data_IF_385847371170
#
_entry.id   IF_385847371170
#
_cell.length_a   1.000
_cell.length_b   1.000
_cell.length_c   1.000
_cell.angle_alpha   90.00
_cell.angle_beta   90.00
_cell.angle_gamma   90.00
#
_symmetry.space_group_name_H-M   'P 1'
#
loop_
_entity.id
_entity.type
_entity.pdbx_description
1 polymer ?
#
# COMPACT_ATOMS: atom_id res chain seq x y z
N UNK A 1 -37.31 -46.14 0.05
CA UNK A 1 -36.98 -45.21 -0.95
C UNK A 1 -37.37 -43.98 -0.47
N UNK A 2 -38.68 -44.06 -0.01
CA UNK A 2 -39.00 -42.90 0.64
C UNK A 2 -38.21 -41.50 1.37
N UNK A 3 -37.18 -42.28 2.14
CA UNK A 3 -36.22 -41.43 3.02
C UNK A 3 -35.09 -41.00 2.43
N UNK A 4 -34.75 -42.21 1.54
CA UNK A 4 -33.73 -41.45 0.16
C UNK A 4 -34.06 -40.36 -0.70
N UNK A 5 -35.55 -40.35 -0.97
CA UNK A 5 -35.98 -38.61 -1.72
C UNK A 5 -35.73 -37.64 -0.87
N UNK A 6 -36.37 -37.91 0.80
CA UNK A 6 -36.29 -37.22 1.54
C UNK A 6 -35.42 -36.08 1.43
N UNK A 7 -34.02 -37.07 1.92
CA UNK A 7 -32.43 -37.04 2.28
C UNK A 7 -31.86 -35.74 1.13
N UNK A 8 -32.65 -36.75 -0.01
CA UNK A 8 -32.34 -35.47 -1.55
C UNK A 8 -32.82 -34.31 -1.64
N UNK A 9 -33.37 -34.09 -1.10
CA UNK A 9 -34.78 -33.04 -1.13
C UNK A 9 -33.78 -31.93 -0.05
N UNK A 10 -33.52 -32.48 0.73
CA UNK A 10 -32.75 -31.67 2.05
C UNK A 10 -31.70 -31.09 1.43
N UNK A 11 -30.88 -32.11 0.85
CA UNK A 11 -29.16 -31.85 0.34
C UNK A 11 -29.47 -30.63 -0.86
N UNK A 12 -30.50 -30.74 -1.63
CA UNK A 12 -30.96 -29.85 -2.37
C UNK A 12 -31.12 -28.47 -1.74
N UNK A 13 -32.02 -28.16 -0.87
CA UNK A 13 -32.73 -27.36 -0.05
C UNK A 13 -31.01 -26.43 0.78
N UNK A 14 -30.13 -27.04 1.22
CA UNK A 14 -28.98 -26.88 1.71
C UNK A 14 -28.01 -26.09 0.54
N UNK A 15 -27.86 -26.87 -0.29
CA UNK A 15 -26.99 -26.17 -1.58
C UNK A 15 -27.69 -24.77 -1.69
N UNK A 16 -28.40 -24.41 -2.14
CA UNK A 16 -29.21 -23.26 -2.47
C UNK A 16 -29.57 -22.36 -1.52
N UNK A 17 -29.55 -22.59 0.00
CA UNK A 17 -29.24 -22.09 1.06
C UNK A 17 -28.24 -21.45 1.41
N UNK A 18 -27.18 -22.81 0.92
CA UNK A 18 -25.25 -22.30 1.22
C UNK A 18 -24.52 -21.06 -0.05
N UNK A 19 -25.34 -21.66 -1.15
CA UNK A 19 -25.02 -20.60 -2.28
C UNK A 19 -25.87 -18.97 -1.73
N UNK A 20 -26.50 -18.89 -1.47
CA UNK A 20 -27.49 -17.92 -1.10
C UNK A 20 -26.10 -17.21 0.33
N UNK A 21 -26.23 -17.57 1.31
CA UNK A 21 -25.25 -17.14 1.87
C UNK A 21 -24.03 -17.02 1.36
N UNK A 22 -22.90 -17.86 0.68
CA UNK A 22 -22.19 -17.29 -0.14
C UNK A 22 -21.86 -16.00 -1.11
N UNK A 23 -23.03 -16.03 -1.47
CA UNK A 23 -23.43 -14.59 -2.19
C UNK A 23 -23.30 -13.96 -1.05
N UNK A 24 -24.09 -13.48 -0.15
CA UNK A 24 -24.30 -12.39 0.67
C UNK A 24 -22.85 -12.20 1.32
N UNK A 25 -22.22 -13.15 1.54
CA UNK A 25 -20.97 -13.15 2.46
C UNK A 25 -19.89 -12.58 1.45
N UNK A 26 -19.83 -12.73 -0.02
CA UNK A 26 -19.00 -12.30 -0.89
C UNK A 26 -19.31 -10.81 -0.82
N UNK A 27 -20.49 -10.25 -1.19
CA UNK A 27 -20.67 -8.75 -1.31
C UNK A 27 -19.92 -8.08 0.25
N UNK A 28 -19.70 -8.52 1.28
CA UNK A 28 -19.01 -7.96 2.34
C UNK A 28 -17.53 -8.28 2.26
N UNK A 29 -16.79 -9.12 1.28
CA UNK A 29 -15.59 -10.11 1.55
C UNK A 29 -14.72 -8.42 1.69
N UNK A 30 -14.72 -7.39 1.30
CA UNK A 30 -13.54 -6.38 0.79
C UNK A 30 -13.60 -5.65 2.15
N UNK A 31 -14.57 -5.68 2.95
CA UNK A 31 -15.05 -5.26 4.40
C UNK A 31 -14.05 -5.79 5.42
N UNK A 32 -14.34 -6.82 5.66
CA UNK A 32 -13.34 -8.38 6.57
C UNK A 32 -11.87 -8.37 5.76
N UNK A 33 -11.98 -8.04 4.43
CA UNK A 33 -10.35 -7.78 3.64
C UNK A 33 -9.48 -6.65 4.13
N UNK A 34 -9.75 -5.14 4.59
CA UNK A 34 -9.68 -3.97 5.11
C UNK A 34 -9.43 -4.57 6.48
N UNK A 35 -10.43 -5.21 7.15
CA UNK A 35 -10.15 -4.93 8.70
C UNK A 35 -9.13 -6.40 9.20
N UNK A 36 -9.04 -7.51 8.32
CA UNK A 36 -7.96 -8.10 8.62
C UNK A 36 -6.30 -7.04 7.99
N UNK A 37 -6.33 -6.07 7.19
CA UNK A 37 -5.06 -5.88 6.62
C UNK A 37 -4.63 -4.95 7.98
N UNK A 38 -5.90 -4.18 8.68
CA UNK A 38 -5.43 -3.11 9.58
C UNK A 38 -5.12 -3.76 10.77
N UNK A 39 -5.78 -4.49 10.81
CA UNK A 39 -5.40 -5.69 12.47
C UNK A 39 -4.37 -6.20 12.36
N UNK A 40 -3.56 -6.57 11.02
CA UNK A 40 -1.95 -6.93 10.85
C UNK A 40 -0.87 -5.88 11.05
N UNK A 41 -1.28 -5.05 10.66
CA UNK A 41 -0.67 -3.39 10.32
C UNK A 41 -0.82 -3.38 12.41
N UNK A 42 -1.83 -3.38 13.04
CA UNK A 42 -1.88 -2.73 14.48
C UNK A 42 -0.86 -3.78 15.40
N UNK A 43 -0.86 -5.15 14.99
CA UNK A 43 -0.81 -6.10 15.78
C UNK A 43 1.24 -6.22 15.72
N UNK A 44 1.42 -5.39 14.35
CA UNK A 44 3.14 -5.46 14.05
C UNK A 44 3.62 -4.18 14.47
N UNK A 45 2.77 -3.10 15.27
CA UNK A 45 3.22 -1.97 16.10
C UNK A 45 4.15 -2.26 17.12
N UNK A 46 3.43 -3.44 17.62
CA UNK A 46 4.16 -3.90 18.79
C UNK A 46 5.42 -4.89 18.70
N UNK A 47 6.26 -4.22 17.31
CA UNK A 47 7.08 -4.83 17.24
C UNK A 47 8.78 -3.66 17.03
N UNK A 48 7.83 -2.29 16.81
CA UNK A 48 8.31 -0.87 17.25
C UNK A 48 8.44 -0.34 18.12
N UNK A 49 7.39 -0.72 19.28
CA UNK A 49 7.57 -0.81 20.89
C UNK A 49 6.60 -1.59 21.38
N UNK A 50 7.37 -2.25 22.63
CA UNK A 50 6.29 -3.20 23.40
C UNK A 50 5.12 -2.47 23.48
N UNK A 51 4.97 -1.08 23.79
CA UNK A 51 3.44 -0.20 24.40
C UNK A 51 2.50 -0.15 23.82
N UNK A 52 2.53 -0.71 22.51
CA UNK A 52 2.00 -0.66 21.10
C UNK A 52 0.91 -2.19 21.21
N UNK A 53 0.59 -2.61 22.63
CA UNK A 53 -0.02 -3.76 22.22
C UNK A 53 -1.72 -3.66 21.69
N UNK A 54 -1.84 -4.13 20.99
CA UNK A 54 -3.46 -4.39 20.87
C UNK A 54 -3.98 -5.59 20.62
N UNK A 55 -4.96 -6.07 21.81
CA UNK A 55 -5.70 -7.55 21.23
C UNK A 55 -6.73 -7.74 20.34
N UNK A 56 -6.55 -8.51 20.01
CA UNK A 56 -8.01 -9.09 19.01
C UNK A 56 -9.29 -9.03 19.60
N UNK A 57 -9.36 -9.13 20.83
CA UNK A 57 -10.91 -8.77 21.56
C UNK A 57 -11.05 -7.25 21.11
N UNK A 58 -10.54 -6.52 21.47
CA UNK A 58 -10.10 -4.80 21.66
C UNK A 58 -10.58 -4.49 19.82
N UNK A 59 -9.98 -5.00 19.22
CA UNK A 59 -10.02 -4.70 17.53
C UNK A 59 -11.58 -5.02 17.46
N UNK A 60 -12.00 -6.35 17.69
CA UNK A 60 -13.13 -6.74 17.41
C UNK A 60 -14.48 -6.03 17.84
N UNK A 61 -14.17 -5.57 19.05
CA UNK A 61 -15.29 -5.09 19.94
C UNK A 61 -15.72 -3.44 18.89
N UNK A 62 -14.12 -3.26 19.27
CA UNK A 62 -14.72 -2.08 18.21
C UNK A 62 -15.12 -2.27 16.63
N UNK A 63 -14.34 -3.36 15.68
CA UNK A 63 -15.43 -3.49 14.46
C UNK A 63 -16.79 -3.73 14.79
N UNK A 64 -17.03 -4.10 16.05
CA UNK A 64 -18.47 -4.36 16.48
C UNK A 64 -19.03 -3.65 15.83
N UNK A 65 -18.82 -2.22 17.39
CA UNK A 65 -19.37 -1.07 17.13
C UNK A 65 -19.45 -0.32 16.15
N UNK A 66 -18.69 -0.57 15.22
CA UNK A 66 -18.45 0.70 13.56
C UNK A 66 -19.60 -0.14 13.24
N UNK A 67 -19.93 -1.40 12.75
CA UNK A 67 -21.08 -1.73 12.12
C UNK A 67 -22.46 -1.36 12.99
N UNK A 68 -22.37 -1.47 14.00
CA UNK A 68 -23.84 -0.92 15.12
C UNK A 68 -23.88 0.48 14.84
N UNK A 69 -23.42 1.18 14.73
CA UNK A 69 -23.12 2.63 14.10
C UNK A 69 -23.55 2.80 13.09
N UNK A 70 -23.04 2.03 11.61
CA UNK A 70 -23.35 2.27 10.37
C UNK A 70 -24.27 1.62 10.28
N UNK A 71 -24.97 0.55 11.09
CA UNK A 71 -26.80 0.10 10.76
C UNK A 71 -28.15 1.76 11.50
N UNK A 72 -27.31 2.32 12.33
CA UNK A 72 -28.20 3.55 12.81
C UNK A 72 -28.59 4.46 12.15
N UNK A 73 -26.84 5.16 11.40
CA UNK A 73 -26.59 5.78 10.35
C UNK A 73 -27.55 5.41 9.08
N UNK A 74 -28.59 4.69 9.07
CA UNK A 74 -29.24 4.30 8.19
C UNK A 74 -30.30 5.25 7.59
N UNK A 75 -29.77 6.72 7.18
CA UNK A 75 -31.31 6.89 6.13
C UNK A 75 -32.50 5.78 6.08
N UNK A 76 -33.90 5.91 5.93
CA UNK A 76 -34.70 5.05 6.18
C UNK A 76 -34.84 3.97 4.37
N UNK A 77 -34.20 2.81 4.29
CA UNK A 77 -34.48 1.85 3.31
C UNK A 77 -35.47 1.93 3.71
N UNK A 78 -36.93 1.88 2.46
CA UNK A 78 -38.09 1.71 2.81
C UNK A 78 -37.93 -0.01 2.85
N UNK A 79 -38.58 -0.28 4.10
CA UNK A 79 -39.22 -1.66 4.72
C UNK A 79 -39.32 -2.67 3.08
N UNK A 80 -38.73 -3.79 2.76
CA UNK A 80 -39.61 -4.44 1.61
C UNK A 80 -38.75 -4.18 0.67
N UNK A 81 -37.93 -3.73 -0.29
CA UNK A 81 -36.97 -3.37 -0.85
C UNK A 81 -35.72 -3.86 -0.67
N UNK A 82 -35.14 -5.01 -1.40
CA UNK A 82 -33.87 -5.55 -1.85
C UNK A 82 -32.96 -4.84 -2.11
N UNK A 83 -32.02 -4.20 -1.30
CA UNK A 83 -30.96 -3.14 -1.35
C UNK A 83 -30.59 -3.61 -2.90
N UNK A 84 -30.47 -2.64 -3.93
CA UNK A 84 -30.15 -2.54 -5.20
C UNK A 84 -28.38 -2.83 -5.25
N UNK A 85 -27.37 -3.54 -5.67
CA UNK A 85 -26.55 -3.88 -5.85
C UNK A 85 -25.79 -2.67 -5.44
N UNK A 86 -26.35 -1.50 -6.16
CA UNK A 86 -25.55 -0.28 -5.90
C UNK A 86 -25.27 0.96 -4.30
N UNK A 87 -27.00 -0.18 -3.56
CA UNK A 87 -26.98 0.56 -2.28
C UNK A 87 -26.05 -0.12 -1.74
N UNK A 88 -25.62 -1.43 -2.16
CA UNK A 88 -24.78 -2.43 -1.02
C UNK A 88 -23.34 -2.15 -1.49
N UNK A 89 -23.22 -2.02 -2.13
CA UNK A 89 -21.72 -1.32 -2.88
C UNK A 89 -21.54 -0.12 -2.20
N UNK A 90 -22.18 0.80 -1.86
CA UNK A 90 -22.56 2.09 -0.99
C UNK A 90 -22.09 2.02 -0.05
N UNK A 91 -22.88 0.73 1.09
CA UNK A 91 -22.42 0.08 2.37
C UNK A 91 -21.60 0.22 2.40
N UNK A 92 -20.91 -0.92 1.61
CA UNK A 92 -19.53 -1.71 1.81
C UNK A 92 -18.31 -0.41 1.95
N UNK A 93 -18.29 0.44 1.16
CA UNK A 93 -17.37 1.66 0.81
C UNK A 93 -17.41 2.49 2.17
N UNK A 94 -19.12 2.82 2.61
CA UNK A 94 -18.90 3.32 3.98
C UNK A 94 -18.69 2.91 5.46
N UNK A 95 -18.82 1.22 5.26
CA UNK A 95 -18.16 0.54 6.54
C UNK A 95 -16.54 0.56 6.15
N UNK A 96 -16.18 0.24 5.34
CA UNK A 96 -14.35 -0.05 5.32
C UNK A 96 -14.05 1.84 5.65
N UNK A 97 -14.77 2.81 5.00
CA UNK A 97 -14.12 4.22 5.92
C UNK A 97 -14.49 4.29 6.93
N UNK A 98 -15.57 3.82 7.68
CA UNK A 98 -15.93 4.50 9.32
C UNK A 98 -15.04 3.41 10.01
N UNK A 99 -14.71 2.03 9.65
CA UNK A 99 -13.69 1.23 10.61
C UNK A 99 -12.43 1.89 10.60
N UNK A 100 -12.30 2.12 8.89
CA UNK A 100 -10.50 2.42 8.73
C UNK A 100 -10.81 3.54 9.61
N UNK A 101 -11.42 5.05 9.42
CA UNK A 101 -11.21 5.71 10.47
C UNK A 101 -10.93 5.83 11.78
N UNK A 102 -12.44 5.08 12.87
CA UNK A 102 -12.56 4.85 13.83
C UNK A 102 -11.15 3.93 14.21
N UNK A 103 -10.88 3.13 13.81
CA UNK A 103 -9.39 2.32 14.26
C UNK A 103 -8.81 3.38 14.29
N UNK A 104 -8.06 3.96 13.19
CA UNK A 104 -6.94 4.81 13.09
C UNK A 104 -7.28 5.84 13.97
N UNK A 105 -7.96 6.34 14.45
CA UNK A 105 -8.41 7.16 15.21
C UNK A 105 -8.07 6.65 16.71
N UNK A 106 -8.91 5.55 16.95
CA UNK A 106 -8.17 4.86 18.40
C UNK A 106 -6.90 4.77 18.41
N UNK A 107 -5.98 3.83 17.67
CA UNK A 107 -4.78 3.79 17.79
C UNK A 107 -4.20 4.91 17.91
N UNK A 108 -4.48 5.88 17.09
CA UNK A 108 -3.93 7.21 17.35
C UNK A 108 -3.91 8.00 18.83
N UNK A 109 -4.39 7.34 19.67
CA UNK A 109 -4.88 8.00 20.80
C UNK A 109 -3.98 7.53 21.97
N UNK A 110 -3.17 5.74 21.49
CA UNK A 110 -2.49 5.25 22.19
C UNK A 110 -0.83 5.33 21.82
N UNK A 111 -0.63 5.94 20.50
CA UNK A 111 1.01 6.33 20.31
C UNK A 111 1.50 7.43 20.39
N UNK A 112 2.97 7.37 20.90
CA UNK A 112 3.26 8.66 20.95
C UNK A 112 3.51 9.33 19.28
N UNK A 113 3.89 11.07 19.38
CA UNK A 113 3.44 11.89 18.16
C UNK A 113 5.15 11.09 17.16
N UNK A 114 5.50 10.89 17.31
CA UNK A 114 7.08 10.37 16.73
C UNK A 114 6.58 9.08 15.90
N UNK A 115 5.48 8.29 16.09
CA UNK A 115 5.07 6.98 16.21
C UNK A 115 3.63 7.21 14.92
N UNK A 116 2.56 8.40 15.28
CA UNK A 116 2.02 8.61 14.45
C UNK A 116 1.63 8.46 12.94
N UNK A 117 2.98 9.28 12.07
CA UNK A 117 3.08 9.36 11.08
C UNK A 117 3.45 7.69 10.69
N UNK A 118 4.11 7.16 11.27
CA UNK A 118 4.76 5.86 10.66
C UNK A 118 3.57 4.75 10.60
N UNK A 119 2.56 4.91 11.36
CA UNK A 119 1.38 4.05 11.31
C UNK A 119 0.84 4.43 10.56
N UNK A 120 0.23 5.80 10.28
CA UNK A 120 -0.15 6.35 9.02
C UNK A 120 0.38 6.08 7.54
N UNK A 121 1.83 5.80 7.70
CA UNK A 121 2.36 5.53 6.33
C UNK A 121 2.35 4.36 6.20
N UNK A 122 2.56 3.45 7.25
CA UNK A 122 2.82 1.96 7.15
C UNK A 122 0.48 1.31 6.45
N UNK A 123 -0.07 1.83 7.56
CA UNK A 123 -1.56 1.55 6.80
C UNK A 123 -1.95 1.91 5.33
N UNK A 124 -1.76 3.49 5.26
CA UNK A 124 -1.43 3.91 3.58
C UNK A 124 -0.62 2.64 2.30
N UNK A 125 0.61 2.55 3.06
CA UNK A 125 1.29 2.00 2.05
C UNK A 125 0.43 0.18 2.03
N UNK A 126 0.27 -0.33 3.04
CA UNK A 126 -0.90 -2.03 2.84
C UNK A 126 -1.98 -1.81 2.13
N UNK A 127 -2.76 -0.37 2.13
CA UNK A 127 -4.01 -0.41 1.74
C UNK A 127 -3.93 -0.36 0.47
N UNK A 128 -2.45 0.94 -0.17
CA UNK A 128 -2.30 0.76 -1.62
C UNK A 128 -1.93 -0.23 -2.24
N UNK A 129 -1.12 -1.11 -1.64
CA UNK A 129 -0.85 -2.58 -2.03
C UNK A 129 -1.54 -3.30 -2.17
N UNK A 130 -2.82 -3.57 -1.45
CA UNK A 130 -3.94 -4.34 -1.32
C UNK A 130 -4.97 -3.69 -2.47
N UNK A 131 -4.94 -2.38 -2.85
CA UNK A 131 -5.49 -2.26 -4.24
C UNK A 131 -4.58 -2.08 -5.52
N UNK A 132 -3.50 -2.29 -5.93
CA UNK A 132 -2.60 -2.95 -6.22
C UNK A 132 -1.87 -1.55 -6.88
N UNK A 133 -2.00 -0.20 -6.30
CA UNK A 133 -1.36 0.76 -6.28
C UNK A 133 -0.11 0.89 -6.28
N UNK A 134 0.27 0.60 -5.52
CA UNK A 134 2.08 -0.19 -4.54
C UNK A 134 2.06 -1.50 -5.31
N UNK A 135 3.23 -1.60 -6.05
CA UNK A 135 3.56 -3.00 -6.45
C UNK A 135 4.76 -4.15 -4.84
N UNK A 136 4.60 -5.10 -4.99
CA UNK A 136 5.68 -5.83 -3.89
C UNK A 136 7.37 -5.62 -4.33
N UNK A 137 7.30 -5.42 -5.35
CA UNK A 137 8.51 -4.98 -6.00
C UNK A 137 9.20 -3.59 -5.79
N UNK A 138 8.37 -2.47 -5.73
CA UNK A 138 8.27 -1.20 -5.33
C UNK A 138 8.79 -0.67 -3.83
N UNK A 139 7.65 -1.97 -3.03
CA UNK A 139 7.67 -1.79 -1.55
C UNK A 139 8.74 -2.52 -1.18
N UNK A 140 9.48 -3.43 -1.52
CA UNK A 140 10.66 -4.32 -1.29
C UNK A 140 11.78 -3.35 -1.50
N UNK A 141 11.74 -2.70 -2.69
CA UNK A 141 12.86 -1.46 -3.17
C UNK A 141 12.98 -0.35 -2.09
N UNK A 142 11.84 0.42 -1.81
CA UNK A 142 11.65 1.34 -1.23
C UNK A 142 12.41 0.82 0.43
N UNK A 143 12.08 -0.08 0.79
CA UNK A 143 12.16 -0.71 2.31
C UNK A 143 13.37 -1.09 1.89
N UNK A 144 14.35 -1.56 1.43
CA UNK A 144 15.96 -2.62 1.57
C UNK A 144 16.74 -1.74 0.69
N UNK A 145 16.50 -0.75 -0.54
CA UNK A 145 17.25 -0.60 -1.25
C UNK A 145 17.67 -1.75 -2.44
N UNK A 146 19.20 -1.75 -2.16
CA UNK A 146 20.03 -2.55 -3.04
C UNK A 146 19.42 -3.99 -2.73
N UNK A 147 19.45 -3.98 -1.10
CA UNK A 147 18.80 -5.62 -0.85
C UNK A 147 17.66 -5.40 -1.39
N UNK A 148 16.98 -5.18 -1.91
CA UNK A 148 15.72 -5.55 -1.95
C UNK A 148 15.74 -6.53 -3.35
N UNK A 149 16.43 -6.14 -4.32
CA UNK A 149 17.03 -7.20 -5.14
C UNK A 149 17.78 -8.68 -4.56
N UNK A 150 17.41 -9.19 -4.04
CA UNK A 150 18.45 -10.53 -3.80
C UNK A 150 18.83 -11.03 -5.17
N UNK A 151 20.15 -10.76 -4.86
CA UNK A 151 21.28 -11.52 -6.07
C UNK A 151 20.47 -12.46 -6.83
N UNK A 152 20.19 -12.39 -7.99
CA UNK A 152 20.33 -13.13 -9.32
C UNK A 152 22.01 -13.58 -8.65
N UNK A 153 22.03 -14.82 -8.16
CA UNK A 153 23.41 -15.30 -7.91
C UNK A 153 23.96 -15.49 -9.52
N UNK A 154 25.04 -15.42 -9.76
CA UNK A 154 26.12 -16.60 -10.24
C UNK A 154 25.48 -17.92 -11.00
N UNK A 155 24.42 -17.94 -11.70
CA UNK A 155 24.04 -18.85 -12.73
C UNK A 155 24.85 -18.53 -13.98
N UNK A 156 26.00 -18.57 -14.33
CA UNK A 156 25.90 -18.84 -15.83
C UNK A 156 25.13 -19.72 -16.57
N UNK A 157 24.15 -18.26 -17.19
CA UNK A 157 23.59 -18.28 -18.50
C UNK A 157 23.78 -17.86 -19.55
N UNK A 158 24.49 -18.51 -20.44
CA UNK A 158 25.38 -18.43 -21.70
C UNK A 158 23.60 -18.15 -22.61
N UNK A 159 23.17 -17.61 -23.48
CA UNK A 159 22.28 -17.62 -24.00
C UNK A 159 20.99 -17.30 -23.36
N UNK A 160 20.66 -16.00 -23.20
CA UNK A 160 19.36 -15.04 -22.66
C UNK A 160 19.72 -13.52 -23.03
N UNK A 161 18.99 -13.20 -23.83
CA UNK A 161 18.79 -11.55 -24.45
C UNK A 161 19.32 -10.89 -23.24
N UNK A 162 20.52 -10.42 -23.62
CA UNK A 162 21.21 -9.09 -22.18
C UNK A 162 19.70 -7.89 -22.72
N UNK A 163 19.37 -7.18 -21.43
CA UNK A 163 18.64 -5.66 -21.70
C UNK A 163 19.81 -5.00 -22.59
N UNK A 164 18.93 -4.54 -23.71
CA UNK A 164 19.56 -3.90 -24.54
C UNK A 164 20.71 -2.85 -23.53
N UNK A 165 21.92 -2.92 -24.52
CA UNK A 165 23.43 -2.18 -23.72
C UNK A 165 23.16 -0.77 -24.57
N UNK A 166 21.77 -0.11 -24.44
CA UNK A 166 21.99 0.97 -25.22
C UNK A 166 22.70 1.84 -24.45
N UNK A 167 22.85 2.59 -22.98
CA UNK A 167 23.64 3.00 -22.30
C UNK A 167 25.09 2.06 -21.67
N UNK A 168 26.23 2.24 -22.16
CA UNK A 168 27.36 1.50 -21.73
C UNK A 168 27.94 2.41 -20.90
N UNK A 169 28.35 2.43 -19.57
CA UNK A 169 28.98 2.74 -18.72
C UNK A 169 29.41 4.35 -18.69
N UNK A 170 28.01 4.99 -18.50
CA UNK A 170 27.77 6.24 -18.05
C UNK A 170 28.81 6.58 -16.73
N UNK A 171 29.63 7.70 -17.10
CA UNK A 171 30.34 8.19 -16.33
C UNK A 171 29.33 8.96 -15.00
N UNK A 172 29.53 8.72 -13.92
CA UNK A 172 29.30 9.36 -12.46
C UNK A 172 28.82 10.56 -12.95
N UNK A 173 28.09 11.69 -12.17
CA UNK A 173 28.29 12.63 -11.91
C UNK A 173 28.75 13.20 -11.14
N UNK A 174 29.44 14.39 -11.00
CA UNK A 174 30.30 14.63 -9.34
C UNK A 174 29.72 15.02 -8.13
N UNK A 175 28.37 15.36 -8.42
CA UNK A 175 27.42 16.02 -7.56
C UNK A 175 26.76 14.32 -6.92
N UNK A 176 26.65 13.42 -7.36
CA UNK A 176 25.93 12.10 -6.86
C UNK A 176 27.11 11.56 -5.80
N UNK A 177 27.19 10.89 -5.05
CA UNK A 177 27.29 10.12 -4.26
C UNK A 177 27.86 8.69 -4.87
N UNK A 178 28.56 7.87 -4.52
CA UNK A 178 28.86 6.25 -5.33
C UNK A 178 27.38 5.48 -4.44
N UNK A 179 27.22 5.97 -3.56
CA UNK A 179 26.21 4.93 -2.79
C UNK A 179 25.04 5.35 -3.41
N UNK A 180 25.00 6.57 -3.56
CA UNK A 180 23.08 6.91 -4.91
C UNK A 180 23.24 6.28 -6.12
N UNK A 181 24.48 6.57 -6.82
CA UNK A 181 24.50 5.97 -7.92
C UNK A 181 24.15 4.60 -7.90
N UNK A 182 24.86 4.10 -6.78
CA UNK A 182 24.21 2.55 -6.98
C UNK A 182 23.30 2.20 -6.96
N UNK A 183 22.21 2.97 -6.05
CA UNK A 183 20.67 2.78 -6.30
C UNK A 183 20.03 3.09 -7.01
N UNK A 184 20.66 4.55 -7.68
CA UNK A 184 20.18 4.48 -8.98
C UNK A 184 19.96 3.27 -9.96
N UNK A 185 21.54 3.12 -10.35
CA UNK A 185 21.76 2.24 -11.02
C UNK A 185 20.43 0.79 -11.02
N UNK A 186 20.36 0.30 -9.70
CA UNK A 186 19.35 -0.74 -9.31
C UNK A 186 18.30 -0.44 -10.03
N UNK A 187 17.81 1.07 -9.90
CA UNK A 187 16.47 1.13 -10.43
C UNK A 187 15.36 0.63 -11.66
N UNK A 188 16.75 1.00 -12.80
CA UNK A 188 16.81 0.51 -14.01
C UNK A 188 16.73 -1.32 -14.40
N UNK A 189 16.85 -1.75 -13.59
CA UNK A 189 17.39 -3.32 -13.27
C UNK A 189 15.66 -3.77 -13.19
N UNK A 190 15.63 -5.08 -13.81
CA UNK A 190 14.32 -6.15 -13.87
C UNK A 190 14.17 -6.29 -12.49
N UNK A 191 12.90 -6.36 -12.28
CA UNK A 191 12.64 -6.62 -10.75
C UNK A 191 12.16 -8.10 -11.05
N UNK A 192 12.93 -9.45 -10.53
CA UNK A 192 12.42 -10.45 -10.81
C UNK A 192 11.75 -10.96 -9.73
N UNK A 193 10.13 -11.71 -9.69
CA UNK A 193 9.51 -11.93 -8.30
C UNK A 193 9.18 -13.29 -8.67
N UNK A 194 9.57 -14.29 -7.95
CA UNK A 194 8.82 -15.68 -7.57
C UNK A 194 7.90 -15.35 -7.13
N UNK A 195 6.75 -16.07 -7.71
CA UNK A 195 5.41 -16.08 -7.25
C UNK A 195 5.77 -17.48 -6.26
N UNK A 196 4.13 -17.24 -5.29
CA UNK A 196 3.89 -18.14 -4.79
C UNK A 196 3.71 -19.62 -5.27
N UNK A 197 3.69 -19.99 -6.86
CA UNK A 197 3.56 -20.80 -7.26
C UNK A 197 4.84 -21.54 -8.18
N UNK A 198 5.59 -21.31 -7.70
CA UNK A 198 7.06 -21.11 -8.36
C UNK A 198 7.87 -20.33 -10.18
N UNK A 199 6.23 -19.95 -10.10
CA UNK A 199 6.41 -18.91 -11.31
C UNK A 199 7.84 -17.54 -11.45
N UNK A 200 8.42 -17.28 -11.85
CA UNK A 200 8.91 -16.13 -12.67
C UNK A 200 8.26 -14.83 -13.07
N UNK A 201 8.44 -13.39 -12.62
CA UNK A 201 7.91 -12.76 -12.90
C UNK A 201 8.50 -11.55 -13.22
N UNK A 202 8.86 -10.93 -14.36
CA UNK A 202 9.54 -10.34 -15.03
C UNK A 202 8.93 -9.13 -14.46
N UNK A 203 9.19 -8.05 -13.95
CA UNK A 203 8.92 -6.41 -13.63
C UNK A 203 9.61 -5.84 -14.22
N UNK A 204 9.37 -5.02 -15.31
CA UNK A 204 10.19 -3.70 -15.52
C UNK A 204 9.83 -2.36 -14.62
N UNK A 205 10.23 -1.84 -14.16
CA UNK A 205 9.71 -0.83 -12.93
C UNK A 205 10.00 0.98 -14.21
N UNK A 206 9.32 1.72 -13.91
CA UNK A 206 9.30 2.92 -14.96
C UNK A 206 10.16 3.93 -14.76
N UNK A 207 11.49 3.04 -14.69
CA UNK A 207 12.81 4.15 -14.09
C UNK A 207 14.02 3.67 -15.29
N UNK A 208 12.98 3.05 -16.66
CA UNK A 208 14.10 3.28 -17.61
C UNK A 208 14.60 4.42 -17.93
N UNK A 209 15.79 4.43 -18.40
CA UNK A 209 16.70 6.04 -18.52
C UNK A 209 16.96 6.75 -17.88
N UNK A 210 16.58 6.58 -16.45
CA UNK A 210 16.93 7.50 -14.96
C UNK A 210 18.39 8.12 -15.08
N UNK A 211 19.94 6.69 -15.34
CA UNK A 211 20.93 6.98 -15.58
C UNK A 211 21.30 7.90 -16.67
N UNK A 212 20.85 7.72 -17.79
CA UNK A 212 21.04 8.86 -18.95
C UNK A 212 20.34 10.09 -19.00
N UNK A 213 19.23 10.11 -18.48
CA UNK A 213 18.33 11.69 -17.41
C UNK A 213 19.59 12.20 -16.85
N UNK A 214 19.81 11.63 -15.64
CA UNK A 214 20.77 12.25 -14.77
C UNK A 214 22.26 12.59 -15.15
N UNK A 215 22.65 11.70 -15.80
CA UNK A 215 24.32 12.32 -16.33
C UNK A 215 24.36 12.73 -17.52
N UNK A 216 23.39 13.26 -18.69
CA UNK A 216 23.71 13.58 -20.15
C UNK A 216 22.58 14.47 -20.42
N UNK A 217 21.68 14.02 -20.02
CA UNK A 217 20.16 15.35 -20.64
C UNK A 217 20.16 16.03 -19.74
N UNK A 218 19.98 16.01 -18.40
CA UNK A 218 18.91 17.00 -17.91
C UNK A 218 19.99 17.42 -16.22
N UNK A 219 21.36 17.37 -16.39
CA UNK A 219 22.07 17.34 -15.64
C UNK A 219 22.35 18.40 -14.21
N UNK A 220 22.07 19.38 -15.30
CA UNK A 220 22.14 20.80 -14.25
C UNK A 220 21.09 20.68 -13.79
N UNK A 221 19.93 20.11 -14.26
CA UNK A 221 18.22 20.18 -13.71
C UNK A 221 18.09 19.19 -12.32
N UNK A 222 19.25 18.13 -12.23
CA UNK A 222 19.40 17.29 -11.47
C UNK A 222 20.50 17.71 -10.56
N UNK A 223 21.32 18.69 -10.50
CA UNK A 223 21.83 18.96 -9.46
C UNK A 223 21.37 20.29 -8.82
N UNK A 224 20.25 21.11 -9.48
CA UNK A 224 19.67 21.96 -8.83
C UNK A 224 18.69 21.40 -8.01
N UNK A 225 18.02 20.18 -8.39
CA UNK A 225 16.27 19.67 -7.62
C UNK A 225 17.74 18.96 -6.31
N UNK A 226 18.50 18.23 -6.49
CA UNK A 226 19.56 17.47 -5.16
C UNK A 226 19.70 18.76 -4.16
N UNK A 227 20.05 20.02 -4.41
CA UNK A 227 20.22 21.30 -4.10
C UNK A 227 19.41 21.82 -2.96
N UNK A 228 17.96 21.66 -3.74
CA UNK A 228 16.88 21.83 -3.33
C UNK A 228 16.76 21.86 -1.76
N UNK A 229 16.12 22.95 -0.98
CA UNK A 229 16.01 22.75 0.46
C UNK A 229 14.64 21.48 0.27
N UNK A 230 13.72 21.85 -0.69
CA UNK A 230 12.23 21.42 -0.03
C UNK A 230 12.07 20.69 -1.66
N UNK A 231 12.97 19.33 -2.24
CA UNK A 231 12.95 18.93 -3.58
C UNK A 231 11.11 17.91 -3.60
N UNK A 232 10.82 17.69 -2.34
CA UNK A 232 9.74 16.91 -2.58
C UNK A 232 8.18 17.53 -2.93
N UNK A 233 8.46 18.83 -2.58
CA UNK A 233 7.15 19.73 -2.97
C UNK A 233 7.16 19.82 -4.57
N UNK A 234 8.32 20.34 -5.08
CA UNK A 234 8.86 20.43 -6.71
C UNK A 234 8.64 19.15 -7.64
N UNK A 235 8.94 18.33 -6.95
CA UNK A 235 9.04 17.18 -7.79
C UNK A 235 10.37 16.76 -8.45
N UNK A 236 10.56 15.24 -9.25
CA UNK A 236 11.59 15.26 -10.41
C UNK A 236 11.82 16.06 -11.51
N UNK A 237 12.66 16.24 -12.27
CA UNK A 237 13.17 17.11 -13.54
C UNK A 237 11.71 16.73 -14.11
N UNK A 238 11.91 17.01 -15.17
CA UNK A 238 10.59 16.37 -16.59
C UNK A 238 11.41 15.65 -16.73
N UNK A 239 11.03 14.27 -17.71
CA UNK A 239 9.88 14.40 -17.96
C UNK A 239 9.39 13.19 -16.57
N UNK A 240 10.04 13.01 -15.57
CA UNK A 240 9.62 12.03 -14.38
C UNK A 240 8.72 12.67 -13.72
N UNK A 241 8.54 13.99 -13.26
CA UNK A 241 7.26 14.29 -12.51
C UNK A 241 5.86 13.81 -13.25
N UNK A 242 6.18 13.65 -13.85
CA UNK A 242 4.59 13.36 -14.73
C UNK A 242 4.80 11.85 -15.33
N UNK A 243 5.90 10.96 -15.66
CA UNK A 243 5.77 9.66 -16.29
C UNK A 243 6.26 8.85 -14.74
N UNK A 244 5.70 9.40 -13.58
CA UNK A 244 6.15 8.48 -12.17
C UNK A 244 4.99 9.10 -11.32
N UNK A 245 4.43 7.85 -10.71
CA UNK A 245 3.27 8.10 -9.22
C UNK A 245 4.18 8.91 -8.03
N UNK A 246 3.23 9.11 -7.31
CA UNK A 246 3.58 10.12 -6.09
C UNK A 246 4.60 8.72 -5.49
N UNK A 247 4.33 7.12 -5.50
CA UNK A 247 5.29 6.56 -4.45
C UNK A 247 6.66 6.65 -5.22
N UNK A 248 6.63 6.05 -6.22
CA UNK A 248 7.79 6.14 -7.69
C UNK A 248 8.74 6.92 -7.38
N UNK A 249 8.49 8.61 -7.07
CA UNK A 249 8.30 9.84 -7.08
C UNK A 249 9.49 9.92 -5.43
N UNK A 250 8.85 9.29 -4.64
CA UNK A 250 9.53 9.06 -3.38
C UNK A 250 10.35 8.20 -3.46
N UNK A 251 10.57 7.11 -4.23
CA UNK A 251 11.81 5.78 -3.94
C UNK A 251 12.71 6.61 -4.84
N UNK A 252 12.59 7.49 -6.19
CA UNK A 252 13.79 8.14 -6.45
C UNK A 252 14.57 9.38 -5.25
N UNK A 253 13.10 9.86 -4.89
CA UNK A 253 13.87 10.72 -3.50
C UNK A 253 14.65 9.99 -2.54
N UNK A 254 14.40 9.09 -2.13
CA UNK A 254 15.21 7.88 -1.58
C UNK A 254 16.22 7.91 -2.13
N UNK A 255 16.52 7.52 -3.10
CA UNK A 255 18.13 7.60 -3.70
C UNK A 255 18.82 8.26 -4.18
N UNK A 256 18.58 9.55 -3.75
CA UNK A 256 18.91 10.95 -4.17
C UNK A 256 19.36 11.79 -2.96
N UNK A 257 17.87 11.62 -2.01
CA UNK A 257 17.86 12.63 -0.99
C UNK A 257 17.12 11.55 0.72
N UNK A 258 17.77 10.71 0.85
CA UNK A 258 17.27 10.02 1.78
C UNK A 258 16.44 10.63 3.19
N UNK A 259 17.18 11.91 3.69
CA UNK A 259 16.22 12.49 4.73
C UNK A 259 15.35 13.06 4.32
N UNK A 260 15.04 13.46 3.17
CA UNK A 260 13.81 14.13 2.78
C UNK A 260 12.56 13.18 2.44
N UNK A 261 12.93 12.17 2.43
CA UNK A 261 11.70 11.05 2.47
C UNK A 261 10.42 11.22 3.11
N UNK A 262 11.15 11.25 4.78
CA UNK A 262 9.92 11.77 5.85
C UNK A 262 9.10 12.86 5.76
N UNK A 263 9.06 13.43 4.92
CA UNK A 263 7.98 15.20 4.07
C UNK A 263 7.67 14.38 3.08
N UNK A 264 8.05 13.73 2.21
CA UNK A 264 7.35 13.41 1.27
C UNK A 264 6.01 12.21 1.39
N UNK A 265 6.16 12.04 2.46
CA UNK A 265 5.07 10.29 3.20
C UNK A 265 4.31 11.40 3.48
N UNK A 266 3.76 12.81 3.77
CA UNK A 266 2.14 13.61 3.98
C UNK A 266 1.74 13.31 2.27
N UNK A 267 2.01 13.40 1.55
CA UNK A 267 1.81 13.99 0.32
C UNK A 267 1.29 12.62 -0.27
N UNK A 268 2.18 11.05 0.23
CA UNK A 268 1.85 10.25 -0.22
C UNK A 268 0.41 9.99 0.63
N UNK A 269 0.36 9.72 1.69
CA UNK A 269 -0.66 9.69 2.95
C UNK A 269 -2.05 10.19 2.10
N UNK A 270 -1.86 11.46 2.26
CA UNK A 270 -2.86 12.18 1.80
C UNK A 270 -3.99 11.98 0.18
N UNK A 271 -2.54 11.93 -0.66
CA UNK A 271 -3.22 11.44 -1.89
C UNK A 271 -3.95 9.63 -1.81
N UNK A 272 -3.45 9.13 -0.90
CA UNK A 272 -4.59 7.69 -0.93
C UNK A 272 -5.28 7.42 0.33
N UNK A 273 -5.31 7.88 1.28
CA UNK A 273 -6.08 8.04 2.02
C UNK A 273 -6.80 9.35 2.77
N UNK A 274 -6.41 10.40 2.59
CA UNK A 274 -7.02 11.39 2.90
C UNK A 274 -6.54 12.40 3.79
N UNK A 275 -6.01 13.60 4.03
CA UNK A 275 -5.24 14.53 4.80
C UNK A 275 -5.64 14.32 6.45
N UNK A 276 -6.93 13.27 6.66
CA UNK A 276 -7.49 12.85 7.97
C UNK A 276 -6.16 12.28 8.64
N UNK A 277 -5.36 11.42 7.42
CA UNK A 277 -4.87 10.33 8.01
C UNK A 277 -3.02 10.63 7.95
N UNK A 278 -2.89 11.70 7.63
CA UNK A 278 -1.61 12.59 7.33
C UNK A 278 -1.35 13.51 8.58
N UNK A 279 -2.09 14.44 9.42
CA UNK A 279 -2.40 14.72 10.72
C UNK A 279 -3.24 14.56 11.11
N UNK A 280 -3.02 13.17 11.61
CA UNK A 280 -3.87 12.78 12.81
C UNK A 280 -4.65 14.05 14.23
N UNK A 281 -5.86 13.80 14.20
CA UNK A 281 -6.05 14.48 14.66
C UNK A 281 -5.96 14.85 16.59
N UNK A 282 -5.63 16.41 17.50
CA UNK A 282 -5.20 15.87 18.18
C UNK A 282 -6.52 15.25 19.62
N UNK A 283 -5.40 14.89 20.56
CA UNK A 283 -5.97 14.05 21.31
C UNK A 283 -7.04 14.84 22.30
N UNK A 284 -8.44 14.50 22.06
CA UNK A 284 -9.18 15.85 22.77
C UNK A 284 -10.40 13.98 23.71
N UNK A 285 -9.82 14.66 25.06
CA UNK A 285 -10.88 13.82 26.40
C UNK A 285 -12.25 14.10 26.46
N UNK A 286 -12.94 15.01 25.62
CA UNK A 286 -14.24 14.46 25.98
C UNK A 286 -15.08 13.09 25.01
N UNK A 287 -14.53 13.05 24.13
CA UNK A 287 -14.56 11.57 22.95
C UNK A 287 -14.84 10.28 23.57
N UNK A 288 -14.20 10.10 25.00
CA UNK A 288 -14.53 8.98 26.27
C UNK A 288 -15.35 8.35 26.42
#
# INVERSE_FOLDING_TARGET
>A
KEIAGEIKKRVQETKETTALINSARNQYRDVSRRGSLIYFVIADMANADPMYQFSLAFFTSLFSKCIKECQKQKAPLPEGVAPSAEATALHVNLLVDVITKTVFANVCRGLFERDKQIFSFIITAQVARDRGIISTAEWRLFLLGTAAIISTGSDEEEGGNKPSKMFGDLQKPDFIKDEQWTLINELEKIVVQKNAAGGTIRQTLPYEGIKFSIAQHGTKQWEEFINLPNPEEKGPPPPWNSKLNNFQQMILLRCLREERVVFSVRKIVESILGSFYSDPPPFDMKET
#
